data_IF_718659421248
#
_entry.id   IF_718659421248
#
_cell.length_a   1.000
_cell.length_b   1.000
_cell.length_c   1.000
_cell.angle_alpha   90.00
_cell.angle_beta   90.00
_cell.angle_gamma   90.00
#
_symmetry.space_group_name_H-M   'P 1'
#
loop_
_entity.id
_entity.type
_entity.pdbx_description
1 polymer ?
#
# COMPACT_ATOMS: atom_id res chain seq x y z
N UNK A 1 20.61 -18.02 24.46
CA UNK A 1 20.23 -18.81 23.01
C UNK A 1 20.30 -17.48 22.34
N UNK A 2 20.42 -17.57 20.98
CA UNK A 2 19.70 -16.83 20.26
C UNK A 2 18.40 -16.67 19.68
N UNK A 3 17.83 -15.93 20.07
CA UNK A 3 16.55 -15.73 19.26
C UNK A 3 15.95 -16.35 17.82
N UNK A 4 15.59 -17.28 17.63
CA UNK A 4 14.51 -17.73 16.55
C UNK A 4 13.65 -16.97 16.13
N UNK A 5 13.40 -16.36 14.76
CA UNK A 5 12.26 -15.89 14.95
C UNK A 5 11.51 -15.95 13.55
N UNK A 6 10.16 -16.80 13.60
CA UNK A 6 10.21 -17.44 12.62
C UNK A 6 8.47 -16.54 12.41
N UNK A 7 8.05 -15.49 12.54
CA UNK A 7 6.73 -14.69 12.10
C UNK A 7 7.14 -13.35 11.60
N UNK A 8 7.77 -13.84 10.49
CA UNK A 8 7.98 -12.55 9.23
C UNK A 8 7.36 -11.94 8.86
N UNK A 9 5.81 -12.99 8.40
CA UNK A 9 4.86 -12.07 8.06
C UNK A 9 3.85 -11.86 8.27
N UNK A 10 3.41 -11.39 9.92
CA UNK A 10 3.13 -10.52 10.51
C UNK A 10 3.65 -9.57 10.63
N UNK A 11 4.96 -9.59 10.90
CA UNK A 11 5.96 -8.59 10.53
C UNK A 11 7.32 -8.80 10.29
N UNK A 12 8.30 -8.07 10.14
CA UNK A 12 9.46 -8.43 9.97
C UNK A 12 10.48 -8.43 11.09
N UNK A 13 11.38 -8.90 11.62
CA UNK A 13 11.82 -8.91 12.81
C UNK A 13 13.76 -9.55 12.43
N UNK A 14 14.84 -8.92 12.46
CA UNK A 14 14.57 -7.83 12.73
C UNK A 14 14.24 -7.00 11.40
N UNK A 15 14.44 -5.41 11.85
CA UNK A 15 14.22 -4.65 10.80
C UNK A 15 14.97 -3.98 10.04
N UNK A 16 15.22 -3.36 9.18
CA UNK A 16 16.78 -3.31 8.03
C UNK A 16 17.41 -2.40 8.70
N UNK A 17 18.57 -2.72 8.79
CA UNK A 17 19.49 -1.92 9.58
C UNK A 17 19.77 -0.15 8.82
N UNK A 18 19.56 0.50 10.11
CA UNK A 18 19.47 1.88 10.11
C UNK A 18 18.10 2.34 10.59
N UNK A 19 17.26 1.59 10.28
CA UNK A 19 15.66 1.65 10.72
C UNK A 19 15.83 2.57 12.28
N UNK A 20 15.70 1.63 13.42
CA UNK A 20 15.98 2.19 14.51
C UNK A 20 16.61 3.56 14.88
N UNK A 21 17.57 3.51 14.26
CA UNK A 21 18.70 4.97 14.40
C UNK A 21 17.71 6.42 13.85
N UNK A 22 17.69 5.52 12.37
CA UNK A 22 16.68 6.67 12.24
C UNK A 22 15.38 7.76 13.01
N UNK A 23 14.80 6.50 13.23
CA UNK A 23 13.73 7.11 14.03
C UNK A 23 14.54 7.59 15.29
N UNK A 24 15.10 7.11 15.75
CA UNK A 24 15.63 7.96 17.22
C UNK A 24 16.81 8.92 17.01
N UNK A 25 16.87 8.99 15.98
CA UNK A 25 17.59 10.58 15.18
C UNK A 25 16.53 11.32 15.10
N UNK A 26 15.53 11.17 14.83
CA UNK A 26 14.26 12.24 14.47
C UNK A 26 13.99 12.65 15.87
N UNK A 27 13.80 12.02 16.73
CA UNK A 27 13.10 12.09 17.77
C UNK A 27 13.93 12.67 18.80
N UNK A 28 15.81 12.61 18.83
CA UNK A 28 16.73 13.36 19.93
C UNK A 28 16.98 14.54 19.15
N UNK A 29 17.14 14.74 17.85
CA UNK A 29 18.06 15.79 17.30
C UNK A 29 17.00 16.69 16.38
N UNK A 30 15.97 15.68 15.56
CA UNK A 30 15.21 17.14 14.94
C UNK A 30 13.97 17.48 15.36
N UNK A 31 12.79 16.38 15.83
CA UNK A 31 12.16 16.33 16.43
C UNK A 31 10.98 18.03 16.03
N UNK A 32 10.83 18.05 14.44
CA UNK A 32 10.10 19.05 13.93
C UNK A 32 8.49 18.74 13.49
N UNK A 33 8.08 19.57 12.99
CA UNK A 33 6.61 19.21 12.53
C UNK A 33 6.64 19.83 11.12
N UNK A 34 6.36 19.52 10.19
CA UNK A 34 6.57 19.64 8.87
C UNK A 34 5.25 21.02 8.23
N UNK A 35 5.11 21.46 7.17
CA UNK A 35 4.41 22.41 6.68
C UNK A 35 3.88 23.37 7.65
N UNK A 36 4.49 24.07 8.48
CA UNK A 36 4.39 25.16 9.86
C UNK A 36 5.96 25.99 10.25
N UNK A 37 6.86 25.24 9.71
CA UNK A 37 7.99 25.80 10.21
C UNK A 37 8.52 26.51 9.30
N UNK A 38 9.46 27.66 9.32
CA UNK A 38 9.93 28.33 8.19
C UNK A 38 11.47 28.55 8.68
N UNK A 39 11.92 27.11 8.95
CA UNK A 39 13.48 26.86 9.67
C UNK A 39 14.02 25.99 9.27
N UNK A 40 15.37 25.66 9.17
CA UNK A 40 16.50 24.99 8.44
C UNK A 40 15.99 23.20 8.73
N UNK A 41 15.87 22.65 9.92
CA UNK A 41 15.13 21.71 10.11
C UNK A 41 13.74 21.34 9.81
N UNK A 42 12.98 21.97 9.87
CA UNK A 42 11.67 21.76 9.12
C UNK A 42 12.07 21.62 8.11
N UNK A 43 12.78 22.39 6.98
CA UNK A 43 12.70 21.86 5.79
C UNK A 43 14.10 20.82 5.65
N UNK A 44 14.86 20.75 6.24
CA UNK A 44 15.29 19.04 6.13
C UNK A 44 14.76 17.81 6.46
N UNK A 45 13.61 18.03 7.63
CA UNK A 45 12.76 16.97 7.47
C UNK A 45 11.48 16.87 6.57
N UNK A 46 10.95 17.62 5.84
CA UNK A 46 10.45 18.13 4.41
C UNK A 46 11.31 17.25 3.26
N UNK A 47 12.51 17.65 3.17
CA UNK A 47 13.21 16.91 2.07
C UNK A 47 12.91 15.25 2.42
N UNK A 48 13.37 15.10 3.79
CA UNK A 48 13.03 13.67 4.17
C UNK A 48 12.12 12.49 3.65
N UNK A 49 10.70 13.39 3.80
CA UNK A 49 9.39 13.27 3.09
C UNK A 49 9.53 12.87 2.21
N UNK A 50 9.93 13.97 0.93
CA UNK A 50 9.87 13.87 -0.26
C UNK A 50 10.36 12.81 -0.52
N UNK A 51 11.85 12.51 -0.40
CA UNK A 51 13.05 11.85 -0.71
C UNK A 51 12.12 10.28 -0.19
N UNK A 52 11.49 9.76 0.28
CA UNK A 52 10.92 8.59 0.69
C UNK A 52 10.22 8.44 0.01
N UNK A 53 8.98 9.43 -0.76
CA UNK A 53 8.05 10.03 -2.01
C UNK A 53 8.63 8.75 -3.08
N UNK A 54 9.72 9.44 -3.45
CA UNK A 54 10.78 9.36 -4.66
C UNK A 54 11.56 7.97 -4.98
N UNK A 55 11.84 7.22 -3.47
CA UNK A 55 12.02 5.99 -3.71
C UNK A 55 10.66 4.91 -3.10
N UNK A 56 9.59 5.20 -2.91
CA UNK A 56 8.40 4.36 -3.35
C UNK A 56 8.26 4.81 -5.07
N UNK A 57 8.09 5.82 -5.39
CA UNK A 57 7.51 5.91 -6.48
C UNK A 57 8.83 4.92 -7.62
N UNK A 58 9.95 5.02 -7.47
CA UNK A 58 11.10 3.78 -7.74
C UNK A 58 11.10 2.68 -7.88
N UNK A 59 10.64 2.40 -6.46
CA UNK A 59 10.39 0.90 -6.36
C UNK A 59 8.95 0.34 -7.28
N UNK A 60 7.99 1.17 -7.23
CA UNK A 60 7.02 0.77 -7.90
C UNK A 60 6.62 1.30 -9.53
N UNK A 61 7.80 1.83 -9.84
CA UNK A 61 7.34 2.33 -11.77
C UNK A 61 6.36 3.40 -11.37
N UNK A 62 6.56 4.49 -10.30
CA UNK A 62 5.06 4.66 -10.21
C UNK A 62 5.62 6.79 -10.29
N UNK A 63 5.04 7.74 -11.56
CA UNK A 63 5.70 9.13 -11.85
C UNK A 63 4.89 9.92 -11.21
N UNK A 64 4.16 9.63 -9.91
CA UNK A 64 3.24 10.68 -9.19
C UNK A 64 3.51 10.50 -8.10
N UNK A 65 4.56 11.84 -7.42
CA UNK A 65 5.36 11.78 -6.46
C UNK A 65 4.24 12.04 -5.03
N UNK A 66 3.12 13.37 -6.15
CA UNK A 66 2.34 13.90 -5.05
C UNK A 66 1.32 12.83 -4.28
N UNK A 67 0.72 11.77 -5.17
CA UNK A 67 -0.08 10.93 -5.57
C UNK A 67 0.75 9.77 -4.75
N UNK A 68 1.74 9.69 -3.37
CA UNK A 68 2.13 8.87 -2.62
C UNK A 68 1.57 9.31 -1.42
N UNK A 69 0.70 8.61 -1.14
CA UNK A 69 -0.37 9.09 0.21
C UNK A 69 0.18 8.05 1.57
N UNK A 70 0.52 8.84 2.73
CA UNK A 70 1.29 7.81 3.92
C UNK A 70 -0.16 7.69 5.13
N UNK A 71 -0.12 7.11 5.12
CA UNK A 71 -1.44 6.04 6.44
C UNK A 71 -0.63 5.59 7.56
N UNK A 72 -1.51 5.39 8.64
CA UNK A 72 -1.10 4.54 10.04
C UNK A 72 -0.59 3.40 9.27
N UNK A 73 -1.48 2.53 8.66
CA UNK A 73 -1.13 1.19 8.11
C UNK A 73 -2.17 0.88 6.54
N UNK A 74 -1.93 -0.36 5.74
CA UNK A 74 -2.78 -0.37 5.07
C UNK A 74 -4.12 -0.76 5.47
N UNK A 75 -4.41 -0.89 6.23
CA UNK A 75 -6.06 -1.43 7.36
C UNK A 75 -6.65 0.34 6.77
N UNK A 76 -5.96 1.27 7.30
CA UNK A 76 -6.05 2.91 6.85
C UNK A 76 -6.57 3.17 5.27
N UNK A 77 -5.20 2.93 4.48
CA UNK A 77 -5.24 2.83 3.18
C UNK A 77 -6.47 2.48 2.50
N UNK A 78 -6.63 0.95 2.84
CA UNK A 78 -7.66 0.32 2.26
C UNK A 78 -9.32 1.00 2.44
N UNK A 79 -9.28 1.13 3.98
CA UNK A 79 -10.60 1.98 4.37
C UNK A 79 -10.82 3.46 3.91
N UNK A 80 -9.72 4.31 3.16
CA UNK A 80 -9.31 5.71 3.00
C UNK A 80 -9.69 5.17 1.27
N UNK A 81 -9.51 4.10 0.29
CA UNK A 81 -9.80 3.62 -0.74
C UNK A 81 -11.18 3.69 -1.11
N UNK A 82 -11.53 2.48 -0.25
CA UNK A 82 -12.77 1.81 -0.39
C UNK A 82 -14.42 2.92 -0.43
N UNK A 83 -14.13 3.90 0.89
CA UNK A 83 -15.02 4.54 1.86
C UNK A 83 -14.80 6.04 0.92
N UNK A 84 -13.77 6.34 0.25
CA UNK A 84 -13.60 7.21 -0.48
C UNK A 84 -13.91 7.32 -1.66
N UNK A 85 -13.86 6.03 -2.28
CA UNK A 85 -14.14 6.07 -3.71
C UNK A 85 -15.42 5.23 -4.29
N UNK A 86 -15.95 4.64 -3.44
CA UNK A 86 -16.79 4.04 -3.90
C UNK A 86 -18.27 4.44 -3.54
N UNK A 87 -19.45 4.43 -4.20
CA UNK A 87 -20.70 5.25 -4.24
C UNK A 87 -21.67 3.64 -4.28
N UNK A 88 -23.21 4.68 -3.11
CA UNK A 88 -24.31 3.41 -3.48
C UNK A 88 -24.25 3.45 -5.33
N UNK A 89 -24.51 2.19 -5.71
CA UNK A 89 -24.87 1.31 -6.52
C UNK A 89 -23.90 1.04 -7.37
N UNK A 90 -22.40 0.99 -7.00
CA UNK A 90 -20.89 0.85 -7.57
C UNK A 90 -21.27 -1.10 -7.30
N UNK A 91 -20.65 -2.00 -8.14
CA UNK A 91 -20.26 -3.15 -8.10
C UNK A 91 -18.45 -3.19 -7.67
N UNK A 92 -18.10 -3.89 -7.21
CA UNK A 92 -16.78 -4.81 -7.51
C UNK A 92 -16.64 -5.79 -7.37
N UNK A 93 -15.11 -6.05 -8.08
CA UNK A 93 -14.88 -7.88 -7.97
C UNK A 93 -13.40 -7.91 -7.16
N UNK A 94 -14.04 -8.48 -6.07
CA UNK A 94 -12.93 -9.14 -5.03
C UNK A 94 -12.39 -10.56 -5.23
N UNK A 95 -11.15 -10.78 -5.20
CA UNK A 95 -10.86 -12.69 -4.88
C UNK A 95 -11.25 -12.97 -3.27
N UNK A 96 -11.37 -14.24 -3.82
CA UNK A 96 -11.90 -15.09 -2.74
C UNK A 96 -10.77 -15.26 -1.51
N UNK A 97 -10.01 -14.78 -1.91
CA UNK A 97 -8.57 -15.02 -0.83
C UNK A 97 -8.59 -13.48 -0.08
N UNK A 98 -9.31 -12.64 0.12
CA UNK A 98 -9.17 -11.46 0.74
C UNK A 98 -8.56 -11.30 2.22
N UNK A 99 -8.22 -10.68 2.42
CA UNK A 99 -7.96 -9.86 3.72
C UNK A 99 -8.87 -9.59 4.43
N UNK A 100 -9.07 -9.43 5.79
CA UNK A 100 -10.00 -8.69 6.74
C UNK A 100 -9.67 -7.10 6.56
N UNK A 101 -8.84 -6.79 5.86
CA UNK A 101 -8.38 -5.20 6.10
C UNK A 101 -9.20 -5.00 4.52
N UNK A 102 -9.58 -5.72 3.51
CA UNK A 102 -10.40 -5.46 2.64
C UNK A 102 -11.66 -5.38 2.72
N UNK A 103 -12.28 -6.87 3.23
CA UNK A 103 -13.55 -7.22 3.12
C UNK A 103 -14.48 -6.43 4.19
N UNK A 104 -13.73 -6.16 5.40
CA UNK A 104 -14.74 -5.63 6.51
C UNK A 104 -15.47 -4.28 5.99
N UNK A 105 -13.89 -3.28 5.40
CA UNK A 105 -14.65 -1.65 4.82
C UNK A 105 -15.54 -2.10 3.68
N UNK A 106 -15.23 -3.41 2.81
CA UNK A 106 -16.43 -3.65 1.57
C UNK A 106 -17.66 -4.10 2.72
N UNK A 107 -17.64 -4.93 3.91
CA UNK A 107 -19.11 -5.10 4.11
C UNK A 107 -19.63 -3.79 4.82
N UNK A 108 -19.15 -3.22 5.45
CA UNK A 108 -19.55 -1.64 5.43
C UNK A 108 -20.07 -0.79 4.68
N UNK A 109 -19.72 -0.40 3.30
CA UNK A 109 -19.91 -0.21 2.22
C UNK A 109 -21.00 -0.57 1.53
N UNK A 110 -21.48 -2.10 1.65
CA UNK A 110 -22.62 -2.92 1.04
C UNK A 110 -23.85 -2.83 1.39
N UNK A 111 -23.67 -1.78 3.22
CA UNK A 111 -24.86 -1.74 3.89
C UNK A 111 -25.52 -0.17 3.37
N UNK A 112 -24.73 0.88 2.43
CA UNK A 112 -24.43 1.64 1.90
C UNK A 112 -24.90 1.67 -0.02
N UNK A 113 -25.20 0.63 0.20
CA UNK A 113 -25.88 0.39 -1.44
C UNK A 113 -24.45 -0.32 -2.24
N UNK A 114 -23.57 -0.51 -2.10
CA UNK A 114 -22.34 -0.91 -2.56
C UNK A 114 -22.30 -2.69 -2.96
N UNK A 115 -22.59 -3.64 -4.27
CA UNK A 115 -22.34 -4.78 -4.03
C UNK A 115 -20.67 -5.14 -4.90
N UNK A 116 -20.56 -6.28 -4.17
CA UNK A 116 -19.26 -7.10 -4.45
C UNK A 116 -19.43 -8.48 -4.65
N UNK A 117 -18.90 -8.85 -5.78
CA UNK A 117 -18.16 -10.52 -5.78
C UNK A 117 -17.34 -10.97 -6.14
N UNK A 118 -17.24 -12.05 -5.74
CA UNK A 118 -15.74 -12.76 -5.35
C UNK A 118 -15.70 -13.70 -6.35
N UNK A 119 -14.71 -13.27 -6.93
CA UNK A 119 -13.75 -14.21 -8.06
C UNK A 119 -13.37 -15.21 -7.44
N UNK A 120 -13.99 -16.60 -8.43
CA UNK A 120 -13.23 -17.75 -7.11
C UNK A 120 -12.01 -18.19 -7.71
N UNK A 121 -11.61 -19.12 -6.68
CA UNK A 121 -10.26 -19.46 -6.61
C UNK A 121 -10.18 -20.99 -6.48
N UNK A 122 -9.29 -21.85 -7.61
CA UNK A 122 -8.93 -23.09 -6.99
C UNK A 122 -9.11 -23.61 -5.64
N UNK A 123 -8.81 -24.72 -5.31
CA UNK A 123 -8.46 -25.62 -4.45
C UNK A 123 -6.95 -25.31 -3.45
N UNK A 124 -6.27 -24.92 -4.36
CA UNK A 124 -5.17 -24.79 -3.79
C UNK A 124 -5.15 -23.10 -3.94
N UNK A 125 -5.62 -22.07 -4.17
CA UNK A 125 -6.02 -21.17 -4.18
C UNK A 125 -5.30 -20.11 -5.26
N UNK A 126 -5.61 -20.49 -6.50
CA UNK A 126 -5.00 -19.75 -7.01
C UNK A 126 -6.29 -19.36 -7.86
N UNK A 127 -6.09 -17.71 -8.83
CA UNK A 127 -7.43 -17.17 -8.81
C UNK A 127 -7.86 -17.90 -10.18
N UNK A 128 -9.23 -17.81 -10.97
CA UNK A 128 -9.29 -18.38 -11.81
C UNK A 128 -10.09 -16.77 -13.00
N UNK A 129 -8.81 -16.84 -13.23
CA UNK A 129 -9.04 -15.56 -14.65
C UNK A 129 -9.86 -15.36 -15.03
N UNK A 130 -10.34 -16.61 -16.10
CA UNK A 130 -11.25 -16.88 -16.72
C UNK A 130 -12.47 -16.77 -16.90
N UNK A 131 -12.96 -16.68 -15.30
CA UNK A 131 -14.15 -15.85 -14.80
C UNK A 131 -14.54 -14.66 -14.59
N UNK A 132 -13.33 -14.20 -14.43
CA UNK A 132 -13.17 -12.36 -14.11
C UNK A 132 -14.60 -11.64 -14.96
N UNK A 133 -13.98 -12.11 -16.84
CA UNK A 133 -15.06 -11.54 -17.78
C UNK A 133 -16.60 -11.38 -17.72
N UNK A 134 -16.64 -12.75 -17.21
CA UNK A 134 -18.63 -12.85 -17.03
C UNK A 134 -18.77 -12.48 -16.06
N UNK A 135 -18.48 -12.35 -15.12
CA UNK A 135 -18.79 -11.54 -13.65
C UNK A 135 -18.97 -10.10 -13.69
N UNK A 136 -18.35 -9.55 -15.29
CA UNK A 136 -18.43 -7.77 -14.88
C UNK A 136 -19.91 -7.41 -15.51
N UNK A 137 -20.27 -6.82 -14.59
CA UNK A 137 -21.56 -5.58 -14.37
C UNK A 137 -21.19 -4.00 -15.15
N UNK A 138 -22.63 -4.02 -15.95
CA UNK A 138 -22.50 -2.90 -16.33
C UNK A 138 -22.19 -1.38 -15.53
N UNK A 139 -22.30 -2.01 -14.12
CA UNK A 139 -22.24 -0.80 -12.96
C UNK A 139 -20.58 -1.30 -12.20
N UNK A 140 -19.58 -2.23 -12.97
CA UNK A 140 -19.06 -2.57 -12.03
C UNK A 140 -17.53 -1.54 -12.16
N UNK A 141 -17.25 -1.55 -11.31
CA UNK A 141 -16.62 -0.08 -11.15
C UNK A 141 -14.97 -0.28 -10.99
N UNK A 142 -14.84 -1.73 -10.34
CA UNK A 142 -13.01 -2.11 -9.55
C UNK A 142 -12.72 -3.43 -9.71
N UNK A 143 -11.57 -3.64 -9.88
CA UNK A 143 -11.24 -4.77 -9.29
C UNK A 143 -10.48 -4.56 -8.28
N UNK A 144 -10.82 -5.21 -7.04
CA UNK A 144 -10.14 -4.89 -5.88
C UNK A 144 -9.45 -6.54 -5.12
N UNK A 145 -7.67 -6.60 -5.18
CA UNK A 145 -7.66 -7.53 -4.76
C UNK A 145 -6.06 -7.49 -3.68
N UNK A 146 -5.88 -8.57 -3.44
CA UNK A 146 -4.35 -8.94 -2.65
C UNK A 146 -3.30 -9.10 -3.75
N UNK A 147 -2.33 -9.38 -3.10
CA UNK A 147 -1.08 -9.08 -4.65
C UNK A 147 -0.65 -10.92 -4.05
N UNK A 148 -0.27 -11.50 -2.56
CA UNK A 148 -0.45 -12.36 -1.85
C UNK A 148 -1.37 -12.79 -0.73
N UNK A 149 -1.70 -14.14 -0.87
CA UNK A 149 -2.78 -14.90 0.49
C UNK A 149 -1.59 -14.65 1.59
N UNK A 150 -1.58 -13.79 2.89
CA UNK A 150 -1.02 -14.28 4.11
C UNK A 150 -1.09 -15.57 4.68
N UNK A 151 -2.25 -16.07 4.22
CA UNK A 151 -2.87 -17.42 4.94
C UNK A 151 -2.19 -18.96 3.93
N UNK A 152 -1.99 -18.87 2.85
CA UNK A 152 -1.21 -19.96 1.99
C UNK A 152 0.11 -19.58 1.41
N UNK A 153 0.37 -18.08 1.00
CA UNK A 153 1.42 -17.19 0.47
C UNK A 153 1.13 -17.34 -1.24
N UNK A 154 -0.30 -18.11 -1.32
CA UNK A 154 -0.80 -17.85 -2.85
C UNK A 154 -0.46 -16.38 -3.43
N UNK A 155 0.25 -16.28 -4.81
CA UNK A 155 0.49 -15.29 -5.59
C UNK A 155 -0.68 -14.92 -6.58
N UNK A 156 -1.37 -13.69 -6.52
CA UNK A 156 -2.52 -13.24 -7.40
C UNK A 156 -1.95 -13.09 -9.21
N UNK A 157 -2.03 -13.44 -10.53
CA UNK A 157 -1.66 -13.07 -11.36
C UNK A 157 -1.94 -11.05 -11.44
N UNK A 158 -1.38 -10.28 -10.73
CA UNK A 158 -1.52 -8.74 -11.36
C UNK A 158 -1.43 -8.99 -12.98
N UNK A 159 -0.22 -8.77 -13.78
CA UNK A 159 -0.49 -8.55 -15.11
C UNK A 159 -1.69 -8.53 -15.68
N UNK A 160 -2.28 -10.27 -15.30
CA UNK A 160 -3.36 -10.56 -16.33
C UNK A 160 -4.59 -10.04 -15.61
N UNK A 161 -5.17 -9.98 -14.47
CA UNK A 161 -6.41 -8.83 -13.80
C UNK A 161 -5.70 -7.66 -14.40
N UNK A 162 -4.39 -7.13 -14.79
CA UNK A 162 -4.71 -5.88 -14.54
C UNK A 162 -4.69 -5.51 -16.48
N UNK A 163 -4.74 -6.09 -17.28
CA UNK A 163 -4.56 -6.52 -18.41
C UNK A 163 -6.32 -6.26 -18.87
N UNK A 164 -6.86 -7.18 -17.91
CA UNK A 164 -8.48 -7.80 -18.18
C UNK A 164 -9.12 -6.09 -17.66
N UNK A 165 -8.68 -5.40 -16.50
CA UNK A 165 -9.03 -4.30 -15.72
C UNK A 165 -8.55 -2.94 -16.92
N UNK A 166 -8.07 -2.69 -17.28
CA UNK A 166 -7.39 -1.94 -18.72
C UNK A 166 -8.76 -1.96 -19.73
N UNK A 167 -8.76 -3.35 -20.63
CA UNK A 167 -9.23 -3.52 -21.58
C UNK A 167 -11.03 -3.24 -21.37
N UNK A 168 -11.49 -3.42 -20.25
CA UNK A 168 -12.89 -3.30 -19.72
C UNK A 168 -12.95 -1.96 -19.14
N UNK A 169 -12.23 -0.72 -19.07
CA UNK A 169 -12.02 0.32 -18.41
C UNK A 169 -12.61 0.19 -16.99
N UNK A 170 -11.94 -0.81 -16.59
CA UNK A 170 -12.32 -0.90 -14.68
C UNK A 170 -10.91 -0.39 -14.25
N UNK A 171 -11.18 0.31 -12.60
CA UNK A 171 -9.94 0.59 -11.99
C UNK A 171 -9.30 -1.06 -11.44
N UNK A 172 -8.15 -0.62 -11.05
CA UNK A 172 -7.32 -2.52 -10.27
C UNK A 172 -6.76 -1.53 -9.37
N UNK A 173 -6.56 -2.29 -8.45
CA UNK A 173 -6.63 -1.79 -6.80
C UNK A 173 -6.19 -2.81 -5.87
N UNK A 174 -4.78 -2.58 -5.73
CA UNK A 174 -3.85 -4.01 -5.20
C UNK A 174 -3.49 -3.74 -3.72
N UNK A 175 -3.72 -4.70 -2.65
CA UNK A 175 -3.47 -4.56 -1.58
C UNK A 175 -1.88 -5.72 -1.83
N UNK A 176 -0.69 -5.11 -1.37
CA UNK A 176 0.38 -5.45 -1.45
C UNK A 176 1.11 -5.73 -0.14
N UNK A 177 -0.01 -5.62 0.91
CA UNK A 177 0.65 -5.71 2.46
C UNK A 177 1.86 -6.74 2.47
N UNK A 178 1.67 -7.75 1.62
CA UNK A 178 3.04 -8.86 1.55
C UNK A 178 3.85 -8.94 1.05
N UNK A 179 3.93 -8.14 -0.42
CA UNK A 179 4.90 -7.84 -1.17
C UNK A 179 5.36 -7.10 -1.37
N UNK A 180 5.08 -5.54 -1.02
CA UNK A 180 5.66 -5.12 -0.88
C UNK A 180 7.35 -5.07 -0.52
N UNK A 181 7.86 -4.97 -1.06
CA UNK A 181 9.67 -4.98 -1.01
C UNK A 181 10.24 -6.67 -0.90
N UNK A 182 9.31 -6.99 -1.58
CA UNK A 182 10.19 -8.93 -1.57
C UNK A 182 9.42 -8.87 -2.87
N UNK A 183 8.36 -8.72 -3.58
CA UNK A 183 7.91 -8.79 -5.22
C UNK A 183 8.30 -7.55 -6.01
N UNK A 184 8.77 -7.79 -7.26
CA UNK A 184 8.83 -6.64 -8.26
C UNK A 184 7.80 -6.69 -8.36
N UNK A 185 7.33 -5.30 -8.32
CA UNK A 185 5.87 -4.79 -8.79
C UNK A 185 5.92 -3.20 -9.95
N UNK A 186 5.48 -3.32 -10.70
CA UNK A 186 5.38 -2.23 -11.70
C UNK A 186 4.18 -1.66 -12.21
N UNK A 187 3.57 -0.64 -11.33
CA UNK A 187 2.31 -0.47 -11.40
C UNK A 187 1.76 0.35 -12.89
N UNK A 188 2.79 0.78 -13.90
CA UNK A 188 2.45 1.09 -14.95
C UNK A 188 1.98 0.16 -16.10
N UNK A 189 2.73 -1.21 -16.05
CA UNK A 189 3.26 -2.57 -16.60
C UNK A 189 1.88 -2.86 -16.75
N UNK A 190 1.34 -3.10 -14.70
CA UNK A 190 0.51 -3.98 -14.47
C UNK A 190 -0.88 -3.24 -14.44
N UNK A 191 -0.90 -2.11 -15.19
CA UNK A 191 -2.59 -1.06 -14.72
C UNK A 191 -2.85 -1.43 -13.60
N UNK A 192 -2.41 -0.92 -12.66
CA UNK A 192 -2.67 -0.96 -11.17
C UNK A 192 -2.92 0.82 -10.98
N UNK A 193 -4.17 1.12 -10.82
CA UNK A 193 -4.77 2.49 -10.61
C UNK A 193 -4.65 2.72 -8.78
N UNK A 194 -4.06 1.84 -7.83
CA UNK A 194 -3.96 2.10 -6.64
C UNK A 194 -3.32 1.29 -6.23
N UNK A 195 -2.23 1.63 -5.85
CA UNK A 195 -1.29 0.42 -4.83
C UNK A 195 -1.39 0.71 -3.35
N UNK A 196 -1.97 -0.30 -2.51
CA UNK A 196 -1.51 0.11 -0.66
C UNK A 196 -0.61 -1.10 -0.47
N UNK A 197 0.09 -0.41 0.60
CA UNK A 197 0.99 -0.81 1.33
C UNK A 197 1.09 -0.56 2.75
N UNK A 198 1.83 -1.44 3.62
CA UNK A 198 2.17 -1.01 5.07
C UNK A 198 4.19 -1.69 5.18
N UNK A 199 4.75 -0.63 6.29
CA UNK A 199 5.80 -0.64 6.07
C UNK A 199 7.15 -1.41 6.56
N UNK A 200 5.79 -1.98 7.97
CA UNK A 200 6.21 -3.03 8.69
C UNK A 200 6.71 -4.41 8.50
N UNK A 201 5.97 -4.91 7.37
CA UNK A 201 6.66 -6.19 6.60
C UNK A 201 7.42 -6.51 5.95
N UNK A 202 7.66 -7.01 4.33
CA UNK A 202 8.23 -7.04 3.50
C UNK A 202 9.35 -5.63 3.21
N UNK A 203 8.56 -4.60 3.42
CA UNK A 203 9.56 -3.18 3.08
C UNK A 203 10.39 -2.86 4.36
N UNK A 204 10.39 -3.86 5.57
CA UNK A 204 11.22 -3.79 6.28
C UNK A 204 11.52 -2.80 7.45
N UNK A 205 10.30 -1.70 7.41
CA UNK A 205 10.34 -0.36 8.33
C UNK A 205 9.41 -0.98 9.82
N UNK A 206 9.28 0.31 10.10
CA UNK A 206 8.64 0.81 11.39
C UNK A 206 7.17 0.22 11.34
N UNK A 207 6.48 -0.25 12.74
CA UNK A 207 5.08 -0.20 12.62
C UNK A 207 5.08 1.27 12.78
N UNK A 208 3.22 1.75 12.23
CA UNK A 208 2.52 2.79 12.49
C UNK A 208 2.55 3.17 11.26
N UNK A 209 3.68 3.09 10.28
CA UNK A 209 3.56 3.20 8.93
C UNK A 209 3.48 2.54 7.80
N UNK A 210 2.38 3.14 6.56
CA UNK A 210 1.82 2.72 5.68
C UNK A 210 0.99 3.63 4.51
N UNK A 211 0.99 3.48 3.66
CA UNK A 211 0.20 4.22 2.37
C UNK A 211 -0.25 3.62 1.08
N UNK A 212 -0.51 4.49 0.32
CA UNK A 212 -0.74 4.01 -0.61
C UNK A 212 -0.40 5.36 -2.08
N UNK A 213 -0.13 4.58 -3.32
CA UNK A 213 -0.12 5.67 -4.27
C UNK A 213 -1.63 5.23 -5.14
N UNK A 214 -1.87 6.13 -5.57
CA UNK A 214 -3.00 6.28 -6.77
C UNK A 214 -2.88 7.37 -7.95
N UNK A 215 -3.75 6.94 -8.71
CA UNK A 215 -3.78 7.31 -10.07
C UNK A 215 -4.00 8.65 -10.29
N UNK A 216 -4.45 10.12 -10.93
CA UNK A 216 -4.84 10.89 -10.52
C UNK A 216 -6.10 10.65 -10.57
N UNK A 217 -6.92 10.38 -11.70
CA UNK A 217 -8.31 10.01 -12.18
C UNK A 217 -8.62 9.52 -10.77
N UNK A 218 -8.06 8.04 -10.09
CA UNK A 218 -8.85 7.91 -8.94
C UNK A 218 -8.89 8.52 -7.56
N UNK A 219 -7.84 8.97 -7.53
CA UNK A 219 -7.75 10.37 -6.55
C UNK A 219 -8.22 11.58 -6.56
N UNK A 220 -9.23 12.01 -7.68
CA UNK A 220 -9.99 13.12 -8.18
C UNK A 220 -11.57 12.26 -8.09
N UNK A 221 -11.63 11.10 -8.04
CA UNK A 221 -12.95 10.93 -7.66
C UNK A 221 -13.22 10.25 -5.76
N UNK A 222 -12.04 10.20 -5.56
CA UNK A 222 -11.86 9.88 -4.09
C UNK A 222 -12.22 11.02 -3.26
N UNK A 223 -13.10 10.88 -2.13
CA UNK A 223 -13.94 11.72 -0.86
C UNK A 223 -12.58 11.76 -0.02
N UNK A 224 -11.86 12.39 0.18
CA UNK A 224 -11.62 12.28 1.67
C UNK A 224 -11.91 11.30 3.10
N UNK A 225 -11.63 10.30 3.60
CA UNK A 225 -12.64 10.13 4.92
C UNK A 225 -11.45 10.61 6.32
N UNK A 226 -10.90 11.39 6.34
CA UNK A 226 -10.83 12.23 7.30
C UNK A 226 -10.07 14.02 7.12
N UNK A 227 -10.68 14.47 7.53
CA UNK A 227 -10.75 15.73 7.12
C UNK A 227 -10.64 16.68 8.01
N UNK A 228 -9.31 17.74 7.61
CA UNK A 228 -8.65 18.48 8.88
C UNK A 228 -7.34 19.54 8.20
N UNK A 229 -6.48 20.13 9.22
CA UNK A 229 -5.58 20.81 9.14
C UNK A 229 -4.90 20.07 8.32
N UNK A 230 -4.08 20.60 7.26
CA UNK A 230 -2.82 20.03 6.34
C UNK A 230 -1.70 21.32 6.85
N UNK A 231 -1.92 22.75 6.73
CA UNK A 231 -0.86 23.35 7.42
C UNK A 231 -0.64 24.61 5.88
N UNK A 232 -1.68 24.16 4.99
CA UNK A 232 -1.16 24.37 3.25
C UNK A 232 -2.17 25.42 3.25
N UNK A 233 -3.48 25.18 3.68
CA UNK A 233 -4.73 26.37 3.17
C UNK A 233 -5.47 26.57 4.47
N UNK A 234 -4.78 27.71 5.33
CA UNK A 234 -5.42 27.95 6.66
C UNK A 234 -6.74 28.80 6.70
N UNK A 235 -6.68 29.06 5.81
CA UNK A 235 -7.94 30.44 5.52
C UNK A 235 -8.97 29.93 4.92
N UNK A 236 -9.31 28.78 4.67
CA UNK A 236 -10.06 28.13 3.95
C UNK A 236 -11.04 26.78 4.93
N UNK A 237 -12.31 27.11 5.11
CA UNK A 237 -12.77 25.84 6.02
C UNK A 237 -12.98 24.54 4.94
N UNK A 238 -12.59 24.11 3.61
CA UNK A 238 -12.97 23.34 3.02
C UNK A 238 -11.51 22.58 2.43
N UNK A 239 -11.54 21.09 2.68
CA UNK A 239 -10.45 20.20 2.23
C UNK A 239 -9.85 20.58 1.17
N UNK A 240 -8.67 20.50 1.24
CA UNK A 240 -7.37 21.02 -0.19
C UNK A 240 -8.20 20.17 -0.75
N UNK A 241 -8.34 19.77 -2.33
CA UNK A 241 -8.11 19.31 -3.23
C UNK A 241 -6.68 18.66 -3.94
N UNK A 242 -5.97 19.60 -3.76
CA UNK A 242 -4.79 19.50 -4.04
C UNK A 242 -3.89 18.13 -3.38
N UNK A 243 -2.91 17.12 -4.08
CA UNK A 243 -2.15 16.15 -3.13
C UNK A 243 -1.14 16.47 -2.76
N UNK A 244 -0.54 16.33 -1.55
CA UNK A 244 -1.10 15.15 -1.39
C UNK A 244 -1.93 15.66 0.16
N UNK A 245 -2.57 16.64 0.42
CA UNK A 245 -3.39 17.79 1.01
C UNK A 245 -4.53 16.74 0.71
N UNK A 246 -5.72 16.53 0.21
CA UNK A 246 -6.29 15.74 0.30
C UNK A 246 -6.53 14.85 1.42
N UNK A 247 -5.58 14.01 1.19
CA UNK A 247 -5.68 13.10 2.47
C UNK A 247 -4.88 12.87 3.55
N UNK A 248 -3.80 13.81 3.75
CA UNK A 248 -2.78 14.08 4.79
C UNK A 248 -3.20 14.81 5.98
N UNK A 249 -4.86 15.32 6.35
CA UNK A 249 -4.75 15.79 7.22
C UNK A 249 -4.36 15.23 8.51
N UNK A 250 -3.71 16.26 9.57
CA UNK A 250 -3.12 15.98 10.58
C UNK A 250 -1.90 15.94 10.98
N UNK A 251 -1.08 16.09 12.23
CA UNK A 251 0.48 15.58 12.12
C UNK A 251 0.64 14.26 11.60
N UNK A 252 1.42 14.14 10.43
CA UNK A 252 2.20 12.56 9.59
C UNK A 252 2.95 12.29 10.95
N UNK A 253 3.03 10.85 11.05
CA UNK A 253 3.81 10.01 11.34
C UNK A 253 5.41 10.21 10.88
N UNK A 254 6.20 11.13 11.42
CA UNK A 254 7.85 11.79 10.72
C UNK A 254 8.04 10.62 11.35
N UNK A 255 8.81 10.68 12.71
CA UNK A 255 9.45 9.35 12.77
C UNK A 255 9.24 8.01 11.95
N UNK A 256 7.90 7.46 11.57
CA UNK A 256 7.57 6.57 11.39
C UNK A 256 8.50 6.88 9.50
N UNK A 257 8.35 7.74 8.97
CA UNK A 257 8.28 7.74 7.44
C UNK A 257 10.24 7.80 7.60
N UNK A 258 10.97 8.42 8.93
CA UNK A 258 12.33 7.97 8.66
C UNK A 258 12.83 7.24 8.56
N UNK A 259 11.99 6.38 9.71
CA UNK A 259 12.48 4.91 9.49
C UNK A 259 12.19 3.70 8.19
N UNK A 260 11.06 4.29 8.10
CA UNK A 260 10.83 4.10 6.55
C UNK A 260 11.40 3.91 5.22
N UNK A 261 12.16 5.16 4.82
CA UNK A 261 13.14 5.68 4.18
C UNK A 261 14.35 5.34 4.70
N UNK A 262 14.41 5.31 5.84
CA UNK A 262 16.50 4.05 5.96
C UNK A 262 16.16 2.62 5.53
N UNK A 263 14.60 2.15 5.96
CA UNK A 263 13.79 0.70 4.65
C UNK A 263 14.44 0.48 3.26
N UNK A 264 13.64 1.38 3.01
CA UNK A 264 13.48 1.86 1.52
C UNK A 264 15.50 2.09 0.83
N UNK A 265 16.46 2.67 1.45
CA UNK A 265 17.41 2.61 1.17
C UNK A 265 18.45 1.21 1.23
N UNK A 266 18.27 0.60 2.04
CA UNK A 266 18.39 -0.92 1.98
C UNK A 266 17.59 -1.82 1.38
N UNK A 267 16.32 -2.03 1.38
CA UNK A 267 15.70 -2.18 -0.07
C UNK A 267 16.28 -2.01 -1.50
N UNK A 268 16.63 -0.51 -1.70
CA UNK A 268 17.70 -0.19 -2.65
C UNK A 268 18.63 -0.99 -3.51
N UNK A 269 19.31 -0.75 -2.17
CA UNK A 269 20.95 -1.70 -2.13
C UNK A 269 21.03 -2.77 -2.55
N UNK A 270 20.52 -3.39 -1.67
CA UNK A 270 19.96 -5.14 -1.49
C UNK A 270 19.36 -5.75 -3.03
N UNK A 271 18.42 -4.66 -3.41
CA UNK A 271 17.79 -4.98 -4.88
C UNK A 271 16.86 -6.17 -4.13
N UNK A 272 15.35 -5.73 -5.25
CA UNK A 272 14.30 -6.59 -4.61
C UNK A 272 14.33 -8.67 -5.47
N UNK A 273 14.68 -8.19 -6.34
CA UNK A 273 14.92 -9.57 -6.93
C UNK A 273 15.42 -10.58 -6.08
N UNK A 274 17.02 -9.79 -5.57
CA UNK A 274 17.64 -10.54 -4.79
C UNK A 274 17.22 -11.00 -3.65
N UNK A 275 16.27 -10.40 -2.75
CA UNK A 275 15.42 -10.71 -1.57
C UNK A 275 14.48 -11.61 -1.81
N UNK A 276 13.70 -11.40 -3.14
CA UNK A 276 12.58 -12.79 -3.37
C UNK A 276 13.21 -13.80 -3.82
N UNK A 277 14.87 -13.70 -4.79
CA UNK A 277 15.54 -14.75 -4.63
C UNK A 277 15.61 -15.61 -3.67
N UNK A 278 16.35 -14.84 -2.75
CA UNK A 278 16.78 -15.57 -0.91
C UNK A 278 15.48 -16.36 -0.76
N UNK A 279 14.08 -15.61 -0.45
CA UNK A 279 13.24 -15.98 -0.13
C UNK A 279 12.70 -17.26 -0.62
N UNK A 280 12.68 -17.24 -2.00
CA UNK A 280 12.38 -18.50 -3.06
C UNK A 280 13.32 -19.38 -2.31
N UNK A 281 14.38 -19.57 -2.17
CA UNK A 281 15.72 -20.14 -1.81
C UNK A 281 15.18 -20.79 -0.57
N UNK A 282 15.35 -19.85 0.53
CA UNK A 282 14.55 -20.91 1.65
C UNK A 282 13.48 -21.07 1.67
N UNK A 283 12.24 -21.00 1.10
CA UNK A 283 11.07 -21.48 0.92
C UNK A 283 11.02 -22.91 0.26
N UNK A 284 11.77 -22.78 -0.71
CA UNK A 284 12.37 -24.49 -1.44
C UNK A 284 12.95 -25.87 -0.59
N UNK A 285 14.05 -25.18 0.42
CA UNK A 285 14.93 -25.78 1.18
C UNK A 285 13.70 -26.27 2.41
N UNK A 286 12.98 -25.34 2.96
CA UNK A 286 11.96 -25.96 4.22
C UNK A 286 10.82 -27.11 2.96
N UNK A 287 10.22 -26.70 2.19
CA UNK A 287 9.71 -27.79 1.55
C UNK A 287 10.20 -29.04 1.23
N UNK A 288 11.20 -29.26 0.69
CA UNK A 288 12.13 -30.19 0.92
C UNK A 288 12.75 -30.66 2.13
N UNK A 289 12.41 -30.62 3.41
CA UNK A 289 12.88 -30.84 4.37
C UNK A 289 11.62 -31.63 4.99
N UNK A 290 10.53 -30.80 5.01
CA UNK A 290 9.19 -31.55 5.04
C UNK A 290 8.63 -32.85 4.64
N UNK A 291 8.65 -33.11 3.52
CA UNK A 291 8.44 -34.08 2.52
C UNK A 291 9.41 -35.35 2.99
#
# INVERSE_FOLDING_TARGET
MKRVYLDNGSTSFPKAPGVSDAVKNFMDNVGTNVNRGGYEEAYAAEDIIIETREKLCKLFHFDKLRNVIFTPSITYSLNYIIKGYLRPGDHVLVSSMEHNAMMRPLQQVKQLGVEFDRIPCTRDGELMVDKIEEMIRPNTKAIMMLHASNVCGTVMPLQEVGDICHKHNLKFIVDAAQTAGSFPINIEQMHIDVLAFTGHKSLLGPQGIGGFLVSDEVAHEMIPLVTGGTGSVSDSEFQPEFMPDKFESGTQNIPGIYGLRAALCYLEETGIENIHAHEMELCKAFIEKID
#
